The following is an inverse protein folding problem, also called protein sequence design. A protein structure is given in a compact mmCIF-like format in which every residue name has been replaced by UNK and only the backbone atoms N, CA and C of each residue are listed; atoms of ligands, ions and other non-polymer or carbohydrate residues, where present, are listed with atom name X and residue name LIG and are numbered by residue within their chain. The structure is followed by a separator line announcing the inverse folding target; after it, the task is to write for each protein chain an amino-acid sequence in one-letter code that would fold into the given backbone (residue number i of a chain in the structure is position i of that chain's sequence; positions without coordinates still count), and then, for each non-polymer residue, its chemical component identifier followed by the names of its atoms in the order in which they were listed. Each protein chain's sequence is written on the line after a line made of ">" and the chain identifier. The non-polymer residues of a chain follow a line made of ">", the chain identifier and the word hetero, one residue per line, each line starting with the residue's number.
data_IF_787488315922
#
_entry.id   IF_787488315922
#
_cell.length_a   1.000
_cell.length_b   1.000
_cell.length_c   1.000
_cell.angle_alpha   90.00
_cell.angle_beta   90.00
_cell.angle_gamma   90.00
#
_symmetry.space_group_name_H-M   'P 1'
#
loop_
_entity.id
_entity.type
_entity.pdbx_description
1 polymer ?
#
# COMPACT_ATOMS: atom_id res chain seq x y z
N UNK A 1 -21.21 -25.99 8.02
CA UNK A 1 -21.17 -25.60 8.29
C UNK A 1 -21.27 -25.33 8.32
N UNK A 2 -21.64 -25.19 7.81
CA UNK A 2 -21.52 -25.01 8.33
C UNK A 2 -21.62 -24.19 8.96
N UNK A 3 -21.84 -24.79 9.31
CA UNK A 3 -22.29 -24.58 9.83
C UNK A 3 -21.85 -23.89 10.70
N UNK A 4 -21.99 -25.29 10.86
CA UNK A 4 -21.43 -23.46 11.59
C UNK A 4 -22.37 -22.97 10.95
N UNK A 5 -22.50 -22.35 11.29
CA UNK A 5 -22.51 -20.80 10.30
C UNK A 5 -21.10 -20.59 9.74
N UNK A 6 -20.98 -20.71 8.82
CA UNK A 6 -19.73 -20.64 7.87
C UNK A 6 -20.48 -18.83 7.11
N UNK A 7 -20.40 -18.09 7.38
CA UNK A 7 -20.22 -17.04 6.04
C UNK A 7 -19.69 -17.47 5.13
N UNK A 8 -20.24 -17.54 3.56
CA UNK A 8 -19.46 -17.69 2.77
C UNK A 8 -18.87 -15.96 2.47
N UNK A 9 -17.61 -15.97 2.08
CA UNK A 9 -17.40 -14.74 1.48
C UNK A 9 -17.54 -14.88 -0.02
N UNK A 10 -17.71 -14.24 -1.19
CA UNK A 10 -18.39 -14.34 -1.63
C UNK A 10 -17.22 -12.73 -2.59
N UNK A 11 -16.29 -13.35 -3.58
CA UNK A 11 -15.60 -12.41 -4.26
C UNK A 11 -15.92 -12.48 -5.45
N UNK A 12 -15.87 -11.79 -6.34
CA UNK A 12 -16.62 -11.89 -7.75
C UNK A 12 -15.12 -10.36 -8.03
N UNK A 13 -14.81 -10.66 -9.58
CA UNK A 13 -13.89 -9.64 -10.38
C UNK A 13 -14.64 -8.45 -10.65
N UNK A 14 -13.30 -7.64 -9.24
CA UNK A 14 -13.51 -6.14 -9.33
C UNK A 14 -14.25 -5.99 -7.75
N UNK A 15 -15.33 -6.72 -7.00
CA UNK A 15 -15.57 -6.51 -5.74
C UNK A 15 -15.78 -8.02 -4.99
N UNK A 16 -15.30 -7.41 -3.99
CA UNK A 16 -15.21 -8.23 -2.69
C UNK A 16 -16.94 -8.26 -2.02
N UNK A 17 -17.61 -9.18 -1.35
CA UNK A 17 -18.60 -9.70 -0.81
C UNK A 17 -19.05 -10.10 0.56
N UNK A 18 -18.98 -9.73 1.44
CA UNK A 18 -19.00 -10.46 2.57
C UNK A 18 -20.50 -9.57 3.92
N UNK A 19 -21.12 -10.51 3.94
CA UNK A 19 -22.53 -9.74 4.80
C UNK A 19 -22.63 -8.10 4.40
N UNK A 20 -22.86 -8.00 3.09
CA UNK A 20 -23.58 -6.62 2.87
C UNK A 20 -22.33 -5.84 2.84
N UNK A 21 -21.19 -6.15 3.03
CA UNK A 21 -20.19 -5.21 2.72
C UNK A 21 -19.53 -5.76 1.77
N UNK A 22 -18.74 -4.16 0.75
CA UNK A 22 -18.28 -4.29 -0.90
C UNK A 22 -17.02 -3.75 -0.40
N UNK A 23 -15.71 -4.45 -1.35
CA UNK A 23 -14.97 -3.73 -0.88
C UNK A 23 -14.34 -4.15 -2.56
N UNK A 24 -13.86 -2.95 -2.97
CA UNK A 24 -13.38 -2.23 -3.90
C UNK A 24 -12.13 -2.70 -5.16
N UNK A 25 -12.15 -3.39 -6.01
CA UNK A 25 -11.22 -4.06 -6.56
C UNK A 25 -10.90 -3.87 -8.22
N UNK A 26 -9.60 -2.80 -7.97
CA UNK A 26 -8.64 -3.07 -7.65
C UNK A 26 -9.43 -1.95 -6.51
N UNK A 27 -7.84 -1.69 -5.34
CA UNK A 27 -8.44 -0.83 -4.17
C UNK A 27 -6.79 0.37 -3.83
N UNK A 28 -7.05 0.59 -3.93
CA UNK A 28 -6.13 1.89 -3.52
C UNK A 28 -6.15 2.01 -1.98
N UNK A 29 -4.70 1.73 -1.75
CA UNK A 29 -4.26 1.41 -0.69
C UNK A 29 -2.76 2.18 0.34
N UNK A 30 -2.28 2.75 1.26
CA UNK A 30 -1.23 3.63 1.55
C UNK A 30 -0.63 2.99 2.49
N UNK A 31 -0.73 1.93 2.31
CA UNK A 31 0.47 1.14 3.88
C UNK A 31 1.72 2.25 4.07
N UNK A 32 2.51 2.07 5.73
CA UNK A 32 3.80 2.43 5.63
C UNK A 32 4.66 1.43 5.11
N UNK A 33 5.09 2.47 4.42
CA UNK A 33 6.59 1.84 3.80
C UNK A 33 7.79 2.42 4.13
N UNK A 34 7.85 3.72 4.46
CA UNK A 34 9.16 4.35 5.04
C UNK A 34 9.06 5.22 6.28
N UNK A 35 9.30 6.41 6.59
CA UNK A 35 9.05 6.50 7.73
C UNK A 35 8.09 7.52 8.07
N UNK A 36 7.77 7.39 9.53
CA UNK A 36 6.26 7.91 9.80
C UNK A 36 6.30 9.29 9.54
N UNK A 37 7.64 10.37 9.77
CA UNK A 37 7.62 11.81 9.39
C UNK A 37 7.27 12.02 7.73
N UNK A 38 7.21 11.03 6.94
CA UNK A 38 6.86 11.19 5.30
C UNK A 38 5.93 10.68 5.14
N UNK A 39 5.56 11.48 4.19
CA UNK A 39 3.53 10.99 3.20
C UNK A 39 4.63 9.88 2.90
N UNK A 40 2.97 8.74 3.21
CA UNK A 40 3.48 7.49 2.61
C UNK A 40 2.45 7.47 1.19
N UNK A 41 3.68 6.48 0.59
CA UNK A 41 3.21 6.34 -1.27
C UNK A 41 2.12 5.52 -1.65
N UNK A 42 1.11 5.98 -1.69
CA UNK A 42 -0.15 5.02 -2.11
C UNK A 42 0.55 3.65 -3.44
N UNK A 43 -0.46 2.75 -3.19
CA UNK A 43 -0.63 1.70 -4.95
C UNK A 43 -1.68 1.38 -4.73
N UNK A 44 -1.72 0.76 -5.82
CA UNK A 44 -3.48 -0.05 -6.45
C UNK A 44 -2.99 -2.03 -6.08
N UNK A 45 -3.56 -1.86 -5.47
CA UNK A 45 -3.99 -3.26 -5.02
C UNK A 45 -4.82 -3.81 -5.76
N UNK A 46 -4.47 -5.69 -6.37
CA UNK A 46 -5.60 -6.23 -6.46
C UNK A 46 -5.80 -7.58 -5.35
N UNK A 47 -6.75 -8.06 -5.10
CA UNK A 47 -6.95 -9.25 -4.28
C UNK A 47 -7.64 -10.28 -5.45
N UNK A 48 -7.04 -11.30 -4.85
CA UNK A 48 -7.47 -12.34 -5.66
C UNK A 48 -7.67 -13.50 -4.81
N UNK A 49 -8.58 -14.44 -5.22
CA UNK A 49 -8.77 -15.68 -4.27
C UNK A 49 -8.42 -17.18 -4.80
N UNK A 50 -7.69 -17.80 -4.41
CA UNK A 50 -7.07 -18.78 -4.86
C UNK A 50 -7.49 -20.08 -4.14
N UNK A 51 -8.30 -21.35 -4.63
CA UNK A 51 -8.60 -22.64 -3.61
C UNK A 51 -7.39 -23.11 -3.48
N UNK A 52 -7.57 -23.70 -2.18
CA UNK A 52 -6.18 -24.12 -2.29
C UNK A 52 -6.67 -25.30 -0.95
N UNK A 53 -7.21 -26.61 -1.65
CA UNK A 53 -7.76 -27.63 -1.32
C UNK A 53 -9.11 -27.49 -0.69
N UNK A 54 -9.89 -27.17 -0.77
CA UNK A 54 -11.13 -26.56 -0.11
C UNK A 54 -11.35 -25.45 1.16
N UNK A 55 -9.97 -25.24 1.12
CA UNK A 55 -9.59 -23.60 2.00
C UNK A 55 -9.37 -22.37 0.94
N UNK A 56 -10.04 -21.20 0.78
CA UNK A 56 -9.64 -20.17 0.48
C UNK A 56 -9.11 -19.21 0.94
N UNK A 57 -7.84 -18.69 -0.14
CA UNK A 57 -6.67 -18.56 0.10
C UNK A 57 -6.94 -16.83 -0.68
N UNK A 58 -6.50 -15.74 0.34
CA UNK A 58 -6.67 -14.27 -0.36
C UNK A 58 -5.05 -13.81 -0.32
N UNK A 59 -5.09 -13.65 -1.98
CA UNK A 59 -3.90 -12.46 -2.11
C UNK A 59 -4.21 -11.21 -2.02
N UNK A 60 -2.91 -10.35 -1.70
CA UNK A 60 -3.27 -9.29 -1.63
C UNK A 60 -1.76 -8.70 -3.42
N UNK A 61 -1.76 -8.49 -4.43
CA UNK A 61 -1.13 -8.00 -5.22
C UNK A 61 -1.08 -6.73 -5.51
N UNK A 62 -0.01 -6.00 -5.13
CA UNK A 62 0.01 -4.24 -6.03
C UNK A 62 0.30 -4.80 -7.57
N UNK A 63 -0.66 -3.59 -8.06
CA UNK A 63 -0.88 -3.18 -9.21
C UNK A 63 0.09 -3.14 -10.55
N UNK A 64 1.32 -1.96 -9.36
CA UNK A 64 1.65 -0.68 -10.35
C UNK A 64 3.38 -1.21 -10.07
N UNK A 65 3.62 -2.75 -9.18
CA UNK A 65 5.01 -3.08 -9.26
C UNK A 65 5.75 -2.21 -7.98
N UNK A 66 6.72 -2.11 -8.56
CA UNK A 66 7.65 -0.84 -7.53
C UNK A 66 7.71 0.43 -8.00
N UNK A 67 6.76 1.15 -7.94
CA UNK A 67 6.69 2.18 -8.64
C UNK A 67 6.55 3.58 -7.62
N UNK A 68 6.17 2.90 -6.42
CA UNK A 68 5.94 3.51 -5.00
C UNK A 68 7.12 3.93 -4.48
N UNK A 69 8.55 2.71 -5.31
CA UNK A 69 9.56 3.38 -4.33
C UNK A 69 9.98 4.69 -4.91
N UNK A 70 10.09 4.85 -6.09
CA UNK A 70 10.47 6.33 -7.14
C UNK A 70 9.62 7.36 -5.82
N UNK A 71 8.43 7.03 -5.78
CA UNK A 71 7.41 8.49 -5.04
C UNK A 71 8.41 8.44 -3.41
N UNK A 72 8.02 6.89 -3.06
CA UNK A 72 8.83 6.96 -1.44
C UNK A 72 10.57 7.58 -1.49
N UNK A 73 11.36 7.92 -2.11
CA UNK A 73 12.51 8.75 -1.90
C UNK A 73 12.64 9.81 -2.78
N UNK A 74 11.50 10.08 -3.40
CA UNK A 74 11.35 11.38 -3.62
C UNK A 74 10.73 12.32 -2.34
N UNK A 75 9.67 11.69 -1.75
CA UNK A 75 9.12 12.56 -0.14
C UNK A 75 10.33 12.77 0.58
N UNK A 76 11.30 11.48 0.53
CA UNK A 76 11.52 11.15 1.97
C UNK A 76 13.43 12.51 1.88
N UNK A 77 13.30 12.67 0.51
CA UNK A 77 14.62 13.68 -0.22
C UNK A 77 13.83 15.27 0.35
N UNK A 78 12.27 15.25 -0.17
CA UNK A 78 11.80 16.34 0.23
C UNK A 78 11.78 16.83 1.30
N UNK A 79 11.26 15.75 2.34
CA UNK A 79 10.87 16.48 3.90
C UNK A 79 12.72 16.29 4.43
N UNK A 80 13.48 15.80 4.31
CA UNK A 80 14.90 15.86 4.30
C UNK A 80 15.60 17.59 4.12
N UNK A 81 15.29 17.88 2.78
CA UNK A 81 15.41 19.25 2.64
C UNK A 81 14.75 20.45 3.00
N UNK A 82 13.72 19.98 3.47
CA UNK A 82 13.29 20.84 4.32
C UNK A 82 13.59 20.78 5.74
N UNK A 83 14.14 19.99 6.23
CA UNK A 83 14.35 19.55 8.30
C UNK A 83 15.67 20.26 8.04
N UNK A 84 16.79 20.06 7.09
CA UNK A 84 17.86 20.63 6.49
C UNK A 84 18.02 21.90 6.62
N UNK A 85 17.10 23.14 5.81
CA UNK A 85 17.55 23.60 4.81
C UNK A 85 18.32 25.11 5.57
N UNK A 86 17.80 24.73 7.93
CA UNK A 86 18.33 25.64 7.98
C UNK A 86 19.97 25.90 8.96
N UNK A 87 20.48 24.55 8.06
CA UNK A 87 21.88 24.28 8.21
C UNK A 87 22.59 24.22 7.16
N UNK A 88 21.86 24.18 5.96
CA UNK A 88 22.50 24.31 4.49
C UNK A 88 22.49 25.76 4.59
N UNK A 89 24.12 25.77 4.06
CA UNK A 89 24.10 27.45 4.26
C UNK A 89 25.71 27.53 3.22
N UNK A 90 26.00 28.80 2.76
CA UNK A 90 27.12 28.68 1.77
C UNK A 90 28.32 28.41 2.65
N UNK A 91 28.54 28.00 3.94
CA UNK A 91 30.01 27.30 4.29
C UNK A 91 29.46 25.78 4.33
N UNK A 92 28.30 25.47 4.90
CA UNK A 92 27.97 24.24 4.93
C UNK A 92 26.87 23.55 3.91
N UNK A 93 27.43 22.93 2.61
CA UNK A 93 26.24 22.61 1.82
C UNK A 93 25.74 20.47 2.16
N UNK A 94 24.60 20.57 1.91
CA UNK A 94 24.28 19.12 2.36
C UNK A 94 23.77 18.77 1.27
N UNK A 95 24.01 18.21 0.21
CA UNK A 95 23.56 17.24 -0.93
C UNK A 95 23.10 16.08 -0.16
N UNK A 96 21.60 15.76 -0.83
CA UNK A 96 21.10 14.73 -0.66
C UNK A 96 20.93 14.27 -1.95
N UNK A 97 21.22 12.71 -2.03
CA UNK A 97 21.60 11.45 -2.63
C UNK A 97 20.06 10.73 -2.04
N UNK A 98 19.60 10.74 -3.36
CA UNK A 98 18.41 9.38 -3.27
C UNK A 98 18.13 9.04 -4.82
#
# INVERSE_FOLDING_TARGET
>A
GDDGVTQKTTIKQGIASKADVLVPNPVTLTPYRTFLEVEQPSSEFVFRIKDNGGAPVFMLVEAEGGLWRAEAMQNIKEYLTMELKDISNEKTKITIIA
#
